data_IF_750285914972
#
_entry.id   IF_750285914972
#
_cell.length_a   1.000
_cell.length_b   1.000
_cell.length_c   1.000
_cell.angle_alpha   90.00
_cell.angle_beta   90.00
_cell.angle_gamma   90.00
#
_symmetry.space_group_name_H-M   'P 1'
#
loop_
_entity.id
_entity.type
_entity.pdbx_description
1 polymer ?
#
# COMPACT_ATOMS: atom_id res chain seq x y z
N UNK A 1 -8.63 8.11 11.20
CA UNK A 1 -9.29 7.19 10.71
C UNK A 1 -9.24 6.21 10.96
N UNK A 2 -10.71 5.59 10.70
CA UNK A 2 -11.54 4.52 11.01
C UNK A 2 -10.42 3.46 10.55
N UNK A 3 -9.79 2.07 11.13
CA UNK A 3 -8.89 1.23 10.29
C UNK A 3 -7.17 1.89 10.70
N UNK A 4 -6.55 1.38 11.04
CA UNK A 4 -4.62 1.71 11.48
C UNK A 4 -4.29 2.25 10.32
N UNK A 5 -3.09 2.89 9.64
CA UNK A 5 -2.62 3.42 8.81
C UNK A 5 -1.36 2.01 8.59
N UNK A 6 -1.69 1.64 7.37
CA UNK A 6 -0.49 0.62 6.80
C UNK A 6 0.93 1.48 6.82
N UNK A 7 1.91 0.40 7.71
CA UNK A 7 3.22 1.36 8.04
C UNK A 7 4.26 0.30 7.15
N UNK A 8 4.98 1.37 6.17
CA UNK A 8 5.81 -0.15 6.32
C UNK A 8 7.85 0.79 5.94
N UNK A 9 8.02 -0.10 5.81
CA UNK A 9 10.00 0.52 6.35
C UNK A 9 10.79 0.09 4.72
N UNK A 10 11.38 1.04 4.88
CA UNK A 10 12.31 1.27 3.00
C UNK A 10 13.17 1.41 3.32
N UNK A 11 14.34 1.53 1.55
CA UNK A 11 15.16 2.48 1.41
C UNK A 11 15.02 3.12 0.66
N UNK A 12 14.83 4.60 0.55
CA UNK A 12 14.64 5.62 -0.11
C UNK A 12 16.10 5.75 -1.31
N UNK A 13 15.80 5.27 -2.91
CA UNK A 13 16.46 5.18 -3.73
C UNK A 13 16.73 6.23 -4.29
N UNK A 14 15.59 7.83 -4.39
CA UNK A 14 15.92 8.84 -5.02
C UNK A 14 15.16 8.16 -6.71
N UNK A 15 15.97 9.21 -7.86
CA UNK A 15 15.10 8.88 -9.43
C UNK A 15 14.03 9.66 -9.65
N UNK A 16 13.53 9.43 -11.04
CA UNK A 16 12.37 10.38 -11.96
C UNK A 16 11.48 8.85 -12.21
N UNK A 17 10.27 8.71 -12.07
CA UNK A 17 9.70 9.57 -10.60
C UNK A 17 10.69 8.65 -8.98
N UNK A 18 10.55 9.60 -7.96
CA UNK A 18 11.60 8.52 -6.75
C UNK A 18 10.81 7.11 -6.79
N UNK A 19 11.77 6.61 -5.88
CA UNK A 19 11.24 4.96 -5.49
C UNK A 19 11.82 5.10 -4.11
N UNK A 20 11.05 3.89 -3.29
CA UNK A 20 11.33 3.13 -2.06
C UNK A 20 11.37 2.01 -2.29
N UNK A 21 12.42 1.38 -1.88
CA UNK A 21 12.81 -0.21 -2.07
C UNK A 21 12.38 -0.86 -0.68
N UNK A 22 11.08 -1.38 -0.56
CA UNK A 22 10.37 -2.03 0.86
C UNK A 22 11.76 -3.04 1.37
N UNK A 23 11.82 -2.92 2.54
CA UNK A 23 12.33 -4.20 3.58
C UNK A 23 11.84 -5.56 3.57
N UNK A 24 10.37 -5.69 2.77
CA UNK A 24 9.81 -6.73 2.89
C UNK A 24 10.54 -7.25 1.50
N UNK A 25 10.70 -6.44 0.87
CA UNK A 25 10.82 -6.86 -0.74
C UNK A 25 9.42 -6.08 -2.30
N UNK A 26 10.21 -5.79 -3.05
CA UNK A 26 9.23 -5.13 -3.89
C UNK A 26 9.63 -3.37 -3.66
N UNK A 27 8.35 -2.55 -4.39
CA UNK A 27 9.38 -0.91 -4.83
C UNK A 27 7.79 -0.27 -4.62
N UNK A 28 8.16 0.77 -4.42
CA UNK A 28 6.74 2.39 -3.95
C UNK A 28 7.31 3.15 -4.81
N UNK A 29 6.67 3.49 -6.09
CA UNK A 29 6.75 4.81 -6.61
C UNK A 29 5.88 5.73 -5.36
N UNK A 30 6.91 7.20 -4.99
CA UNK A 30 6.45 7.98 -4.32
C UNK A 30 6.38 9.40 -4.60
N UNK A 31 5.77 10.58 -4.20
CA UNK A 31 6.29 11.71 -4.97
C UNK A 31 6.76 12.61 -3.65
N UNK A 32 7.34 12.22 -2.39
CA UNK A 32 7.81 12.94 -1.70
C UNK A 32 9.56 13.08 -1.85
N UNK A 33 10.69 13.69 -1.30
CA UNK A 33 12.02 13.32 -1.30
C UNK A 33 12.64 13.20 -0.21
N UNK A 34 14.00 12.20 0.03
CA UNK A 34 14.29 12.07 0.66
C UNK A 34 15.96 11.77 0.11
N UNK A 35 17.21 11.98 1.17
CA UNK A 35 18.17 11.56 1.19
C UNK A 35 18.26 9.85 0.49
N UNK A 36 19.20 9.84 -0.70
CA UNK A 36 19.59 8.67 -1.80
C UNK A 36 19.90 7.69 -0.30
N UNK A 37 19.54 6.39 0.13
CA UNK A 37 20.01 5.61 1.01
C UNK A 37 19.47 5.92 2.56
N UNK A 38 18.95 6.73 2.91
CA UNK A 38 18.08 6.96 4.08
C UNK A 38 17.05 6.19 3.98
N UNK A 39 16.86 5.17 5.57
CA UNK A 39 15.57 4.63 5.56
C UNK A 39 14.75 5.96 6.26
N UNK A 40 13.53 5.05 5.40
CA UNK A 40 11.84 5.64 5.54
C UNK A 40 10.98 4.65 6.08
N UNK A 41 10.22 5.50 6.88
CA UNK A 41 8.86 5.11 7.50
C UNK A 41 7.50 5.48 6.46
N UNK A 42 7.28 4.70 5.66
CA UNK A 42 6.22 4.99 4.94
C UNK A 42 4.71 4.99 5.67
N UNK A 43 3.31 5.60 5.37
CA UNK A 43 2.01 5.60 5.93
C UNK A 43 1.49 5.27 4.59
N UNK A 44 0.24 4.66 4.42
CA UNK A 44 -0.46 4.76 3.68
C UNK A 44 -2.10 4.21 4.41
N UNK A 45 -2.97 5.16 3.98
CA UNK A 45 -4.57 5.19 4.92
C UNK A 45 -4.86 4.14 4.28
N UNK A 46 -5.55 2.91 4.88
CA UNK A 46 -6.59 2.67 4.02
C UNK A 46 -7.26 2.81 2.99
N UNK A 47 -7.77 3.45 2.75
CA UNK A 47 -9.02 4.53 1.88
C UNK A 47 -8.43 5.05 0.77
N UNK A 48 -7.02 5.35 1.05
CA UNK A 48 -6.28 5.43 -0.11
C UNK A 48 -6.07 4.62 -1.08
N UNK A 49 -5.86 3.16 -0.76
CA UNK A 49 -6.75 1.71 -1.88
C UNK A 49 -7.38 1.29 -3.00
N UNK A 50 -7.05 1.96 -4.28
CA UNK A 50 -8.40 1.25 -4.88
C UNK A 50 -8.21 -0.31 -5.17
N UNK A 51 -9.06 -1.25 -5.54
CA UNK A 51 -9.32 -2.53 -5.44
C UNK A 51 -9.80 -3.03 -6.73
N UNK A 52 -8.91 -3.32 -7.72
CA UNK A 52 -9.61 -3.98 -9.10
C UNK A 52 -9.20 -5.26 -8.79
N UNK A 53 -10.03 -5.98 -9.60
CA UNK A 53 -10.17 -7.46 -10.07
C UNK A 53 -8.98 -8.11 -11.19
N UNK A 54 -9.07 -7.30 -12.20
CA UNK A 54 -7.79 -6.69 -13.08
C UNK A 54 -7.50 -5.50 -13.23
N UNK A 55 -5.89 -5.21 -14.17
CA UNK A 55 -5.29 -4.07 -14.26
C UNK A 55 -6.12 -3.71 -15.37
N UNK A 56 -6.11 -1.81 -15.11
CA UNK A 56 -6.84 -0.88 -16.42
C UNK A 56 -6.09 0.07 -16.41
N UNK A 57 -6.12 0.97 -17.22
CA UNK A 57 -4.61 2.09 -17.51
C UNK A 57 -5.73 2.95 -16.40
N UNK A 58 -4.73 3.70 -16.04
CA UNK A 58 -4.89 5.39 -14.34
C UNK A 58 -3.81 5.69 -13.96
N UNK A 59 -3.81 6.95 -13.34
CA UNK A 59 -2.99 7.49 -12.83
C UNK A 59 -1.56 7.03 -11.77
N UNK A 60 -2.27 6.14 -10.97
CA UNK A 60 -1.78 5.34 -9.72
C UNK A 60 -0.38 4.97 -10.77
N UNK A 61 0.70 5.29 -9.54
CA UNK A 61 1.56 4.73 -9.94
C UNK A 61 2.37 3.71 -9.30
N UNK A 62 1.69 3.06 -8.16
CA UNK A 62 1.86 2.14 -7.98
C UNK A 62 0.36 0.98 -8.24
N UNK A 63 0.70 -0.34 -8.57
CA UNK A 63 0.04 -1.29 -9.38
C UNK A 63 0.04 -2.35 -8.89
N UNK A 64 -0.25 -2.87 -7.57
CA UNK A 64 0.22 -4.44 -7.32
C UNK A 64 -0.32 -5.32 -7.23
N UNK A 65 0.13 -6.32 -7.47
CA UNK A 65 -0.83 -7.63 -7.47
C UNK A 65 -0.43 -7.71 -6.22
N UNK A 66 -2.14 -8.89 -5.62
CA UNK A 66 -2.52 -9.04 -4.53
C UNK A 66 -3.05 -10.32 -4.26
N UNK A 67 -3.39 -10.97 -3.18
CA UNK A 67 -3.83 -11.71 -2.88
C UNK A 67 -5.08 -11.28 -1.50
N UNK A 68 -6.16 -11.29 -1.87
CA UNK A 68 -7.27 -11.04 0.00
C UNK A 68 -6.38 -12.41 1.03
N UNK A 69 -6.62 -11.72 2.41
CA UNK A 69 -6.28 -12.43 2.78
C UNK A 69 -7.74 -12.07 4.11
N UNK A 70 -7.91 -11.21 4.71
CA UNK A 70 -8.87 -11.57 5.88
C UNK A 70 -9.91 -10.31 5.67
N UNK A 71 -11.44 -10.21 5.97
CA UNK A 71 -12.32 -9.14 5.42
C UNK A 71 -12.96 -8.99 6.89
N UNK A 72 -12.87 -7.97 7.53
CA UNK A 72 -13.40 -7.80 9.30
C UNK A 72 -14.70 -6.67 8.64
N UNK A 73 -15.95 -6.30 9.03
CA UNK A 73 -16.97 -5.35 8.87
C UNK A 73 -16.28 -4.75 10.21
N UNK A 74 -16.69 -3.51 10.14
CA UNK A 74 -16.47 -2.05 10.67
C UNK A 74 -17.71 -1.58 10.97
N UNK A 75 -18.71 -1.94 10.81
CA UNK A 75 -19.94 -1.49 11.21
C UNK A 75 -20.05 -0.07 9.77
N UNK A 76 -21.45 0.74 9.99
CA UNK A 76 -21.71 1.92 8.90
C UNK A 76 -21.99 1.12 7.22
N UNK A 77 -21.83 0.06 6.74
CA UNK A 77 -21.01 -0.69 5.65
C UNK A 77 -20.25 -0.41 5.39
N UNK A 78 -18.96 -0.45 6.14
CA UNK A 78 -17.22 -0.58 5.95
C UNK A 78 -16.80 -1.97 6.12
N UNK A 79 -15.82 -2.29 5.05
CA UNK A 79 -14.90 -3.39 5.59
C UNK A 79 -13.79 -3.13 5.51
N UNK A 80 -13.01 -3.64 6.44
CA UNK A 80 -11.63 -3.69 6.56
C UNK A 80 -11.13 -4.86 5.84
N UNK A 81 -10.47 -4.88 4.23
CA UNK A 81 -10.41 -6.24 4.00
C UNK A 81 -8.10 -6.20 4.10
N UNK A 82 -7.78 -7.23 3.97
CA UNK A 82 -6.39 -7.36 4.44
C UNK A 82 -6.05 -7.86 3.51
N UNK A 83 -5.19 -7.79 2.41
CA UNK A 83 -4.57 -7.89 1.18
C UNK A 83 -2.91 -8.40 1.04
N UNK A 84 -2.31 -9.74 0.90
CA UNK A 84 -0.81 -9.88 0.81
C UNK A 84 -0.34 -8.96 -0.78
N UNK A 85 0.40 -8.17 -0.55
CA UNK A 85 0.72 -7.15 -1.76
C UNK A 85 2.54 -6.91 -1.33
N UNK A 86 3.57 -7.61 -1.95
CA UNK A 86 4.85 -7.13 -1.85
C UNK A 86 5.53 -7.80 -0.77
N UNK A 87 5.17 -9.07 -0.44
CA UNK A 87 5.64 -9.25 1.17
C UNK A 87 4.92 -8.89 2.09
N UNK A 88 4.37 -7.97 1.71
CA UNK A 88 3.72 -7.59 3.36
C UNK A 88 2.28 -7.53 3.17
N UNK A 89 1.65 -7.33 4.45
CA UNK A 89 -0.05 -7.17 4.73
C UNK A 89 -0.53 -5.86 4.44
N UNK A 90 -1.47 -5.47 3.46
CA UNK A 90 -1.84 -4.13 3.38
C UNK A 90 -3.18 -4.00 3.68
N UNK A 91 -4.16 -3.32 4.47
CA UNK A 91 -5.46 -3.10 4.53
C UNK A 91 -6.04 -1.77 3.91
N UNK A 92 -7.05 -2.23 3.06
CA UNK A 92 -7.78 -1.42 2.69
C UNK A 92 -9.07 -1.14 3.16
N UNK A 93 -9.54 0.08 3.04
CA UNK A 93 -11.36 -0.05 3.97
C UNK A 93 -12.12 0.44 2.76
N UNK A 94 -13.15 -0.33 2.70
CA UNK A 94 -14.20 -0.56 1.49
C UNK A 94 -15.18 -0.45 2.11
N UNK A 95 -16.57 -0.38 1.00
CA UNK A 95 -17.81 -0.45 1.43
C UNK A 95 -18.24 -1.69 1.35
N UNK A 96 -19.36 -2.15 2.38
CA UNK A 96 -19.52 -3.72 1.77
C UNK A 96 -20.67 -3.93 0.41
N UNK A 97 -20.52 -3.27 -0.32
CA UNK A 97 -21.32 -2.87 -1.83
C UNK A 97 -19.96 -3.46 -2.61
N UNK A 98 -18.85 -2.87 -2.54
CA UNK A 98 -17.71 -3.00 -3.98
C UNK A 98 -16.95 -4.33 -2.99
N UNK A 99 -17.03 -5.05 -1.70
CA UNK A 99 -16.69 -6.50 -1.58
C UNK A 99 -17.63 -7.39 -2.14
N UNK A 100 -18.81 -6.77 -2.31
CA UNK A 100 -20.12 -7.47 -2.55
C UNK A 100 -19.63 -7.55 -4.11
N UNK A 101 -19.62 -6.67 -4.96
CA UNK A 101 -19.50 -6.41 -6.82
C UNK A 101 -18.30 -7.05 -7.05
N UNK A 102 -17.31 -6.79 -6.33
CA UNK A 102 -15.86 -7.46 -6.19
C UNK A 102 -15.42 -8.76 -6.23
N UNK A 103 -16.79 -9.46 -5.53
CA UNK A 103 -17.00 -10.64 -4.94
C UNK A 103 -15.45 -11.15 -4.17
N UNK A 104 -14.61 -10.57 -3.41
CA UNK A 104 -13.96 -10.13 -2.70
C UNK A 104 -13.86 -11.28 -1.38
N UNK A 105 -13.48 -12.03 -1.28
CA UNK A 105 -13.34 -13.51 -0.07
C UNK A 105 -11.87 -13.66 -0.07
N UNK A 106 -11.03 -14.71 0.83
CA UNK A 106 -9.79 -15.18 1.40
C UNK A 106 -9.52 -15.63 0.12
N UNK A 107 -7.75 -15.60 -0.19
CA UNK A 107 -7.36 -16.32 -1.69
C UNK A 107 -7.57 -15.56 -3.11
N UNK A 108 -8.71 -15.02 -3.32
CA UNK A 108 -9.02 -14.45 -4.52
C UNK A 108 -7.92 -13.36 -5.06
N UNK A 109 -7.62 -13.60 -6.23
CA UNK A 109 -6.44 -12.68 -6.94
C UNK A 109 -6.82 -11.18 -6.97
N UNK A 110 -5.90 -10.00 -6.92
CA UNK A 110 -6.91 -8.82 -6.77
C UNK A 110 -5.60 -7.82 -7.14
N UNK A 111 -5.97 -6.30 -8.36
CA UNK A 111 -5.04 -5.67 -8.17
C UNK A 111 -4.82 -4.15 -6.96
N UNK A 112 -3.88 -3.92 -6.52
CA UNK A 112 -3.86 -3.01 -5.70
C UNK A 112 -3.53 -1.49 -6.28
N UNK A 113 -4.42 -0.62 -6.05
CA UNK A 113 -4.30 0.82 -6.96
C UNK A 113 -3.66 1.98 -5.98
N UNK A 114 -2.61 2.32 -6.19
CA UNK A 114 -1.74 3.52 -5.54
C UNK A 114 -1.70 4.53 -6.14
N UNK A 115 -1.75 5.86 -5.61
CA UNK A 115 -0.93 6.92 -6.06
C UNK A 115 -0.13 7.34 -5.11
N UNK A 116 1.19 7.47 -6.01
CA UNK A 116 2.83 7.76 -5.44
C UNK A 116 2.31 9.25 -3.80
N UNK A 117 1.20 10.02 -4.55
CA UNK A 117 1.32 11.43 -3.44
C UNK A 117 0.12 10.45 -2.55
N UNK A 118 -0.08 9.42 -2.37
CA UNK A 118 -1.02 8.91 -1.32
C UNK A 118 -0.06 8.16 -0.01
N UNK A 119 1.10 7.99 -0.59
CA UNK A 119 2.37 6.96 0.24
C UNK A 119 2.83 8.75 0.84
N UNK A 120 2.47 8.41 2.10
CA UNK A 120 3.06 9.39 3.49
C UNK A 120 4.18 9.32 3.70
N UNK A 121 5.30 10.18 4.05
CA UNK A 121 6.57 10.08 4.75
C UNK A 121 6.00 10.17 6.17
N UNK A 122 6.55 9.22 6.95
CA UNK A 122 6.07 9.36 8.24
C UNK A 122 7.26 9.59 9.26
N UNK A 123 8.67 8.73 8.87
CA UNK A 123 9.68 9.42 9.57
C UNK A 123 10.99 9.23 8.68
N UNK A 124 12.14 10.02 8.95
CA UNK A 124 13.06 9.38 8.06
C UNK A 124 14.54 9.20 9.38
N UNK A 125 15.51 8.27 8.88
CA UNK A 125 16.50 8.10 9.70
C UNK A 125 17.41 7.76 8.95
N UNK A 126 18.69 8.53 9.42
CA UNK A 126 20.09 8.40 8.91
C UNK A 126 20.39 6.67 8.22
N UNK A 127 21.39 6.48 7.21
CA UNK A 127 21.74 5.24 6.79
C UNK A 127 22.14 4.22 7.93
N UNK A 128 21.37 3.24 8.37
CA UNK A 128 21.93 2.36 9.38
C UNK A 128 23.75 2.28 8.71
N UNK A 129 24.53 2.37 9.22
CA UNK A 129 26.33 2.22 8.85
C UNK A 129 26.06 0.40 9.01
N UNK A 130 26.30 -0.07 8.17
CA UNK A 130 26.99 -1.73 8.23
C UNK A 130 27.59 -1.97 9.21
N UNK A 131 27.26 -2.19 9.99
CA UNK A 131 28.51 -3.24 11.41
C UNK A 131 29.90 -3.54 10.70
#
# INVERSE_FOLDING_TARGET
>A
PAGGWNRLTGTYRGGTPPVVELSEGGRLVVAFRARPGATVRLRIAPDALLVAPGRFPSSARNVLPAQVGDLRSRGSGRVEVTFLALGVRLRALLTESAVRSLSLRPGVASYLYLKATAVRLDRVSGPTRPS
#
